data_IF_900300364512
#
_entry.id   IF_900300364512
#
_cell.length_a   1.000
_cell.length_b   1.000
_cell.length_c   1.000
_cell.angle_alpha   90.00
_cell.angle_beta   90.00
_cell.angle_gamma   90.00
#
_symmetry.space_group_name_H-M   'P 1'
#
loop_
_entity.id
_entity.type
_entity.pdbx_description
1 polymer ?
#
# COMPACT_ATOMS: atom_id res chain seq x y z
N UNK A 1 1.99 -7.45 -22.89
CA UNK A 1 1.22 -7.76 -21.97
C UNK A 1 0.45 -9.15 -22.75
N UNK A 2 0.57 -10.38 -22.49
CA UNK A 2 0.28 -11.86 -23.29
C UNK A 2 1.14 -11.98 -24.31
N UNK A 3 2.33 -11.52 -23.99
CA UNK A 3 3.70 -12.40 -24.44
C UNK A 3 4.52 -13.33 -23.03
N UNK A 4 4.36 -14.59 -23.18
CA UNK A 4 4.96 -15.35 -22.28
C UNK A 4 6.36 -15.00 -21.63
N UNK A 5 7.28 -14.43 -22.59
CA UNK A 5 8.66 -13.44 -22.00
C UNK A 5 8.94 -12.48 -21.44
N UNK A 6 7.55 -11.71 -21.78
CA UNK A 6 7.39 -10.04 -21.65
C UNK A 6 6.46 -9.95 -19.89
N UNK A 7 5.51 -10.74 -20.16
CA UNK A 7 4.59 -11.51 -19.10
C UNK A 7 5.42 -11.71 -17.78
N UNK A 8 6.53 -12.88 -17.91
CA UNK A 8 7.55 -12.92 -17.17
C UNK A 8 8.61 -11.82 -16.83
N UNK A 9 9.20 -11.19 -17.46
CA UNK A 9 9.45 -10.33 -17.21
C UNK A 9 9.30 -9.20 -16.24
N UNK A 10 8.13 -8.58 -16.68
CA UNK A 10 6.94 -7.89 -15.64
C UNK A 10 6.46 -8.66 -14.13
N UNK A 11 6.61 -10.03 -14.23
CA UNK A 11 6.28 -10.76 -13.08
C UNK A 11 7.90 -10.55 -11.83
N UNK A 12 8.59 -10.59 -12.99
CA UNK A 12 10.26 -10.16 -12.13
C UNK A 12 10.36 -8.79 -11.09
N UNK A 13 9.87 -8.05 -12.09
CA UNK A 13 9.78 -6.44 -11.93
C UNK A 13 8.92 -6.20 -10.74
N UNK A 14 7.59 -6.31 -11.01
CA UNK A 14 6.61 -6.13 -9.79
C UNK A 14 7.43 -7.04 -8.50
N UNK A 15 7.39 -8.28 -8.52
CA UNK A 15 8.42 -9.33 -7.41
C UNK A 15 9.49 -8.10 -6.60
N UNK A 16 10.15 -8.21 -7.52
CA UNK A 16 11.30 -6.99 -6.96
C UNK A 16 10.73 -6.23 -6.23
N UNK A 17 9.48 -5.13 -7.09
CA UNK A 17 9.39 -3.55 -6.31
C UNK A 17 8.63 -4.15 -5.00
N UNK A 18 7.83 -5.23 -4.95
CA UNK A 18 7.09 -5.20 -3.58
C UNK A 18 8.10 -6.06 -2.48
N UNK A 19 9.37 -6.30 -2.90
CA UNK A 19 10.43 -7.26 -2.08
C UNK A 19 10.99 -5.47 -1.19
N UNK A 20 11.45 -5.00 -2.41
CA UNK A 20 11.96 -3.50 -1.96
C UNK A 20 11.45 -2.72 -1.13
N UNK A 21 10.16 -2.44 -1.22
CA UNK A 21 8.93 -1.68 -0.81
C UNK A 21 8.74 -2.43 1.10
N UNK A 22 8.77 -3.56 0.65
CA UNK A 22 8.42 -4.33 1.97
C UNK A 22 9.53 -5.08 2.74
N UNK A 23 10.77 -4.36 2.28
CA UNK A 23 12.38 -4.70 2.39
C UNK A 23 12.05 -4.69 4.47
N UNK A 24 11.64 -3.76 4.93
CA UNK A 24 11.57 -3.73 6.49
C UNK A 24 9.97 -3.92 6.79
N UNK A 25 9.17 -4.76 6.39
CA UNK A 25 8.26 -5.45 7.48
C UNK A 25 6.81 -4.32 6.49
N UNK A 26 6.79 -3.76 5.74
CA UNK A 26 5.81 -3.00 5.11
C UNK A 26 5.09 -3.65 4.57
N UNK A 27 3.54 -3.62 4.66
CA UNK A 27 2.59 -4.63 4.24
C UNK A 27 2.71 -3.43 2.52
N UNK A 28 2.16 -4.48 1.33
CA UNK A 28 2.13 -3.86 -0.28
C UNK A 28 0.16 -3.82 -0.40
N UNK A 29 -0.09 -2.99 -0.91
CA UNK A 29 -1.13 -2.63 -1.24
C UNK A 29 -0.98 -2.23 -2.54
N UNK A 30 -1.43 -3.18 -3.69
CA UNK A 30 -1.53 -2.99 -5.18
C UNK A 30 -2.77 -2.58 -5.49
N UNK A 31 -2.51 -1.42 -6.83
CA UNK A 31 -4.14 -0.58 -7.06
C UNK A 31 -3.89 -1.09 -8.72
N UNK A 32 -4.91 -2.01 -8.72
CA UNK A 32 -5.33 -2.55 -10.64
C UNK A 32 -5.98 -0.90 -11.11
N UNK A 33 -5.21 -1.27 -12.50
CA UNK A 33 -4.89 -0.37 -13.44
C UNK A 33 -6.15 0.15 -14.11
N UNK A 34 -6.73 1.47 -13.91
CA UNK A 34 -7.92 2.14 -14.76
C UNK A 34 -7.46 2.05 -15.86
N UNK A 35 -8.97 1.40 -16.86
CA UNK A 35 -8.69 1.71 -18.58
C UNK A 35 -8.41 3.61 -18.52
N UNK A 36 -7.70 3.47 -20.23
CA UNK A 36 -7.09 5.27 -19.71
C UNK A 36 -7.55 5.17 -21.72
N UNK A 37 -7.24 6.37 -22.29
CA UNK A 37 -7.66 6.43 -23.46
C UNK A 37 -6.96 7.65 -23.96
N UNK A 38 -5.64 8.13 -24.48
CA UNK A 38 -4.56 9.05 -24.51
C UNK A 38 -4.96 9.66 -26.41
N UNK A 39 -4.66 10.71 -26.68
CA UNK A 39 -4.61 10.73 -27.96
C UNK A 39 -4.58 10.13 -28.89
N UNK A 40 -5.64 8.89 -30.02
CA UNK A 40 -5.49 8.59 -30.90
C UNK A 40 -4.32 8.94 -31.47
N UNK A 41 -3.69 7.94 -32.40
CA UNK A 41 -2.70 7.51 -33.39
C UNK A 41 -2.77 8.50 -34.57
N UNK A 42 -2.24 8.31 -35.70
CA UNK A 42 -2.38 9.39 -36.93
C UNK A 42 -3.34 8.45 -37.39
N UNK A 43 -3.37 6.75 -37.47
CA UNK A 43 -4.48 5.95 -37.92
C UNK A 43 -5.62 5.84 -37.24
N UNK A 44 -5.68 6.85 -36.05
CA UNK A 44 -7.14 6.82 -35.77
C UNK A 44 -7.47 5.48 -34.81
N UNK A 45 -6.73 4.57 -34.66
CA UNK A 45 -6.44 3.60 -33.60
C UNK A 45 -6.29 3.80 -32.28
N UNK A 46 -6.24 3.15 -31.55
CA UNK A 46 -5.44 3.29 -29.68
C UNK A 46 -4.18 3.20 -29.70
N UNK A 47 -3.25 3.44 -28.89
CA UNK A 47 -1.86 2.84 -28.45
C UNK A 47 -2.28 1.65 -28.12
N UNK A 48 -1.15 0.96 -28.08
CA UNK A 48 -1.24 -0.38 -27.88
C UNK A 48 -1.73 -0.21 -26.09
N UNK A 49 -0.92 0.65 -25.38
CA UNK A 49 -1.25 0.55 -23.87
C UNK A 49 -2.47 1.22 -23.46
N UNK A 50 -3.55 1.71 -24.42
CA UNK A 50 -4.32 1.94 -24.19
C UNK A 50 -5.73 0.68 -24.19
N UNK A 51 -5.49 -0.58 -25.00
CA UNK A 51 -6.01 -1.39 -25.64
C UNK A 51 -6.52 -2.30 -23.94
N UNK A 52 -8.15 -2.52 -23.86
CA UNK A 52 -8.87 -2.93 -22.76
C UNK A 52 -7.90 -4.03 -22.04
N UNK A 53 -8.03 -5.02 -23.15
CA UNK A 53 -6.86 -6.19 -22.85
C UNK A 53 -5.71 -6.27 -22.37
N UNK A 54 -5.14 -4.99 -23.01
CA UNK A 54 -3.49 -5.17 -22.13
C UNK A 54 -3.71 -4.72 -20.86
N UNK A 55 -4.79 -3.94 -20.65
CA UNK A 55 -5.27 -3.33 -19.02
C UNK A 55 -5.68 -4.63 -18.46
N UNK A 56 -6.32 -5.55 -18.64
CA UNK A 56 -6.97 -6.49 -18.12
C UNK A 56 -5.82 -7.61 -18.12
N UNK A 57 -5.09 -7.79 -18.43
CA UNK A 57 -4.05 -8.71 -18.58
C UNK A 57 -2.74 -8.16 -17.31
N UNK A 58 -2.50 -6.93 -17.63
CA UNK A 58 -1.77 -6.37 -16.52
C UNK A 58 -2.52 -6.67 -15.01
N UNK A 59 -3.51 -6.19 -14.53
CA UNK A 59 -4.40 -6.28 -13.58
C UNK A 59 -4.80 -8.04 -13.07
N UNK A 60 -4.38 -8.68 -14.08
CA UNK A 60 -4.95 -10.31 -14.24
C UNK A 60 -3.33 -10.74 -13.17
N UNK A 61 -2.43 -9.92 -13.75
CA UNK A 61 -0.77 -10.56 -13.42
C UNK A 61 -0.52 -10.35 -12.36
N UNK A 62 -1.23 -8.87 -11.61
CA UNK A 62 -1.18 -8.28 -10.54
C UNK A 62 -1.91 -8.95 -9.36
N UNK A 63 -3.07 -9.69 -9.49
CA UNK A 63 -3.56 -10.49 -8.66
C UNK A 63 -2.56 -11.84 -8.34
N UNK A 64 -2.43 -12.14 -9.67
CA UNK A 64 -1.90 -13.68 -9.25
C UNK A 64 -0.68 -13.39 -8.22
N UNK A 65 -0.02 -12.39 -8.52
CA UNK A 65 1.29 -12.25 -7.69
C UNK A 65 1.17 -12.00 -6.00
N UNK A 66 -0.07 -10.83 -6.26
CA UNK A 66 -0.45 -10.39 -5.19
C UNK A 66 -0.90 -12.22 -3.83
N UNK A 67 -1.83 -13.00 -4.78
CA UNK A 67 -2.60 -14.04 -4.39
C UNK A 67 -1.21 -15.56 -4.18
N UNK A 68 -0.29 -15.03 -4.40
CA UNK A 68 1.10 -15.77 -3.96
C UNK A 68 1.79 -15.24 -2.98
N UNK A 69 1.24 -13.52 -2.44
CA UNK A 69 1.88 -13.36 -1.67
C UNK A 69 1.04 -13.11 -0.33
N UNK A 70 -0.37 -13.46 -0.23
CA UNK A 70 -0.90 -13.15 0.81
C UNK A 70 -0.96 -12.30 1.53
N UNK A 71 -0.26 -12.92 2.71
CA UNK A 71 0.42 -12.63 4.25
C UNK A 71 0.68 -11.28 4.06
N UNK A 72 1.61 -10.75 2.97
CA UNK A 72 2.41 -9.36 2.54
C UNK A 72 1.45 -8.17 1.67
N UNK A 73 0.93 -8.97 0.86
CA UNK A 73 -0.08 -7.83 -0.45
C UNK A 73 -1.15 -8.15 -0.32
N UNK A 74 -1.40 -7.12 -0.52
CA UNK A 74 -3.47 -7.08 -0.87
C UNK A 74 -3.32 -6.04 -2.15
N UNK A 75 -4.61 -6.32 -2.46
CA UNK A 75 -5.22 -5.43 -3.82
C UNK A 75 -6.28 -4.53 -3.60
N UNK A 76 -6.31 -3.24 -4.20
CA UNK A 76 -7.34 -2.33 -4.10
C UNK A 76 -7.68 -2.59 -5.77
N UNK A 77 -9.00 -3.18 -6.07
CA UNK A 77 -9.52 -2.96 -6.98
C UNK A 77 -10.03 -1.35 -7.57
N UNK A 78 -8.68 -0.85 -8.01
CA UNK A 78 -8.91 1.03 -8.28
C UNK A 78 -9.62 0.79 -9.67
N UNK A 79 -9.40 -0.16 -10.95
CA UNK A 79 -10.09 -0.09 -12.34
C UNK A 79 -11.32 -0.28 -12.04
N UNK A 80 -12.32 -1.27 -11.29
CA UNK A 80 -13.36 -0.86 -11.24
C UNK A 80 -14.32 -0.12 -10.27
N UNK A 81 -13.43 0.87 -9.63
CA UNK A 81 -13.78 2.36 -9.06
C UNK A 81 -13.94 2.98 -9.87
N UNK A 82 -12.96 3.30 -10.90
CA UNK A 82 -12.84 4.71 -11.75
C UNK A 82 -13.79 4.17 -12.76
N UNK A 83 -13.88 2.93 -13.52
CA UNK A 83 -14.22 2.31 -14.80
C UNK A 83 -15.21 1.27 -14.69
N UNK A 84 -16.41 1.38 -13.83
CA UNK A 84 -17.01 0.56 -13.35
C UNK A 84 -17.84 -0.31 -14.43
N UNK A 85 -17.66 0.18 -16.09
CA UNK A 85 -18.81 -0.10 -16.85
C UNK A 85 -17.37 -1.30 -17.74
N UNK A 86 -16.55 -1.56 -17.16
CA UNK A 86 -15.45 -2.53 -18.03
C UNK A 86 -14.67 -1.78 -18.93
N UNK A 87 -14.98 -0.46 -19.23
CA UNK A 87 -14.29 0.47 -20.39
C UNK A 87 -14.07 1.86 -19.57
N UNK A 88 -12.97 2.70 -20.37
CA UNK A 88 -12.74 3.91 -20.25
C UNK A 88 -14.04 4.94 -20.39
N UNK A 89 -13.85 5.37 -19.28
CA UNK A 89 -14.67 6.57 -18.88
C UNK A 89 -14.20 7.79 -18.72
N UNK A 90 -14.90 9.20 -19.48
CA UNK A 90 -14.36 10.69 -19.17
C UNK A 90 -14.65 11.22 -17.64
N UNK A 91 -15.67 10.11 -16.79
CA UNK A 91 -15.96 10.48 -15.47
C UNK A 91 -15.79 9.45 -14.46
N UNK A 92 -15.03 9.58 -14.04
CA UNK A 92 -14.75 8.33 -12.36
C UNK A 92 -15.55 9.12 -11.60
N UNK A 93 -16.74 8.40 -11.41
CA UNK A 93 -18.08 9.13 -10.62
C UNK A 93 -18.41 10.64 -10.83
N UNK A 94 -17.69 11.52 -10.03
CA UNK A 94 -18.37 13.28 -9.99
C UNK A 94 -16.83 13.55 -10.49
N UNK A 95 -15.85 12.65 -10.65
CA UNK A 95 -14.59 12.89 -10.91
C UNK A 95 -14.65 13.28 -12.82
N UNK A 96 -14.17 14.55 -13.62
CA UNK A 96 -13.95 14.54 -14.70
C UNK A 96 -12.37 14.27 -14.67
N UNK A 97 -11.50 13.25 -15.94
CA UNK A 97 -10.56 12.84 -16.18
C UNK A 97 -10.47 13.80 -17.11
N UNK A 98 -8.74 14.20 -17.13
CA UNK A 98 -8.93 15.45 -17.63
C UNK A 98 -8.42 14.80 -19.38
N UNK A 99 -7.81 16.06 -20.29
CA UNK A 99 -8.52 15.78 -21.69
C UNK A 99 -7.04 14.36 -22.29
N UNK A 100 -6.21 14.55 -21.35
CA UNK A 100 -5.00 13.78 -21.68
C UNK A 100 -5.38 12.31 -21.40
N UNK A 101 -6.54 11.89 -20.86
CA UNK A 101 -7.05 10.64 -21.00
C UNK A 101 -6.95 9.77 -19.92
N UNK A 102 -6.13 10.15 -19.17
CA UNK A 102 -5.01 9.76 -18.28
C UNK A 102 -5.06 9.83 -16.78
N UNK A 103 -5.31 11.14 -16.04
CA UNK A 103 -5.14 11.68 -15.24
C UNK A 103 -6.48 12.25 -15.01
N UNK A 104 -6.63 12.29 -13.27
CA UNK A 104 -7.94 13.30 -12.77
C UNK A 104 -7.25 14.33 -12.49
N UNK A 105 -8.04 15.16 -12.49
CA UNK A 105 -7.17 16.66 -11.89
C UNK A 105 -6.87 16.54 -10.74
N UNK A 106 -5.71 17.29 -10.09
CA UNK A 106 -5.01 17.25 -9.27
C UNK A 106 -6.26 17.35 -7.98
N UNK A 107 -7.03 18.29 -7.91
CA UNK A 107 -8.29 19.12 -6.83
C UNK A 107 -9.35 17.95 -6.47
N UNK A 108 -8.82 16.67 -7.63
CA UNK A 108 -10.05 15.48 -7.42
C UNK A 108 -9.66 14.71 -5.64
N UNK A 109 -8.46 14.54 -5.51
CA UNK A 109 -7.81 14.02 -4.20
C UNK A 109 -7.98 12.78 -3.93
N UNK A 110 -7.69 12.56 -5.32
CA UNK A 110 -7.95 10.76 -5.49
C UNK A 110 -6.86 9.96 -4.53
N UNK A 111 -5.49 10.34 -4.47
CA UNK A 111 -4.65 10.40 -3.84
C UNK A 111 -4.57 10.23 -2.30
N UNK A 112 -5.89 10.96 -1.53
CA UNK A 112 -5.71 11.08 -0.27
C UNK A 112 -6.58 9.58 -0.28
N UNK A 113 -7.88 9.76 -1.13
CA UNK A 113 -8.63 8.38 -1.21
C UNK A 113 -8.20 7.51 -1.09
N UNK A 114 -7.30 7.21 -2.17
CA UNK A 114 -6.56 5.65 -2.34
C UNK A 114 -5.78 5.27 -1.26
N UNK A 115 -4.75 6.48 -0.40
CA UNK A 115 -4.55 5.93 0.87
C UNK A 115 -5.12 6.15 1.66
N UNK A 116 -6.61 6.53 2.06
CA UNK A 116 -7.39 5.93 3.20
C UNK A 116 -7.92 4.90 3.32
N UNK A 117 -8.40 4.18 1.38
CA UNK A 117 -8.71 2.80 1.23
C UNK A 117 -7.73 2.09 1.53
N UNK A 118 -6.23 1.92 1.24
CA UNK A 118 -5.21 1.57 1.41
C UNK A 118 -4.85 1.39 3.07
N UNK A 119 -5.10 1.96 3.86
CA UNK A 119 -5.05 2.02 5.38
C UNK A 119 -6.03 1.45 6.04
N UNK A 120 -7.69 1.69 5.22
CA UNK A 120 -8.69 0.98 5.99
C UNK A 120 -8.53 -0.32 5.91
N UNK A 121 -7.97 -0.88 4.64
CA UNK A 121 -7.58 -2.47 4.51
C UNK A 121 -6.48 -3.02 5.14
N UNK A 122 -5.53 -2.04 4.81
CA UNK A 122 -4.65 -2.51 6.48
C UNK A 122 -4.77 -2.93 7.54
N UNK A 123 -5.84 -1.87 8.53
CA UNK A 123 -6.31 -1.88 9.60
C UNK A 123 -7.18 -2.92 10.02
N UNK A 124 -7.95 -3.80 8.56
CA UNK A 124 -9.19 -4.69 8.79
C UNK A 124 -7.90 -6.26 8.79
N UNK A 125 -6.94 -6.17 8.47
CA UNK A 125 -5.42 -7.17 8.34
C UNK A 125 -5.39 -7.34 9.58
N UNK A 126 -4.86 -6.28 10.39
CA UNK A 126 -4.17 -6.27 11.93
C UNK A 126 -5.19 -6.62 12.78
N UNK A 127 -6.67 -6.63 12.47
CA UNK A 127 -7.53 -7.43 13.58
C UNK A 127 -7.14 -8.81 13.56
N UNK A 128 -6.63 -9.65 12.77
CA UNK A 128 -6.32 -11.15 12.09
C UNK A 128 -4.83 -11.33 13.02
N UNK A 129 -4.08 -10.59 12.83
CA UNK A 129 -2.75 -10.64 13.52
C UNK A 129 -2.08 -10.28 15.20
N UNK A 130 -2.54 -10.55 15.89
CA UNK A 130 -2.57 -10.65 16.76
C UNK A 130 -1.06 -11.42 16.87
N UNK A 131 0.12 -10.10 16.52
CA UNK A 131 1.54 -11.24 16.93
C UNK A 131 1.31 -12.37 17.93
N UNK A 132 1.82 -13.32 17.80
CA UNK A 132 2.11 -14.56 18.91
C UNK A 132 3.30 -14.09 19.22
N UNK A 133 3.42 -14.25 20.87
CA UNK A 133 4.45 -13.76 21.29
C UNK A 133 5.98 -13.65 21.08
N UNK A 134 5.84 -14.72 20.60
CA UNK A 134 7.09 -15.81 20.24
C UNK A 134 8.04 -14.67 19.19
N UNK A 135 6.78 -13.88 18.23
CA UNK A 135 8.29 -13.43 17.80
C UNK A 135 8.52 -11.47 18.03
N UNK A 136 8.37 -11.26 19.23
CA UNK A 136 8.99 -10.13 20.17
C UNK A 136 10.34 -10.83 19.73
N UNK A 137 11.42 -9.75 19.98
CA UNK A 137 12.87 -9.77 19.60
C UNK A 137 13.07 -9.95 21.09
N UNK A 138 13.66 -10.77 21.96
CA UNK A 138 14.09 -10.69 23.46
C UNK A 138 15.05 -9.28 23.50
N UNK A 139 14.68 -8.27 24.16
CA UNK A 139 15.38 -7.16 24.40
C UNK A 139 15.64 -7.69 25.77
N UNK A 140 17.21 -8.41 25.40
CA UNK A 140 18.10 -8.51 26.69
C UNK A 140 17.98 -6.95 27.27
N UNK A 141 17.90 -7.36 29.02
CA UNK A 141 18.09 -6.07 29.45
C UNK A 141 19.50 -5.38 29.43
N UNK A 142 20.01 -5.05 28.22
CA UNK A 142 21.23 -4.09 28.62
C UNK A 142 20.76 -3.60 30.31
N UNK A 143 22.09 -3.72 30.32
CA UNK A 143 22.19 -3.31 32.15
C UNK A 143 22.52 -1.67 31.89
N UNK A 144 21.74 -1.09 31.77
CA UNK A 144 21.29 0.46 31.56
C UNK A 144 22.17 0.94 32.57
N UNK A 145 23.34 1.58 33.24
CA UNK A 145 23.50 2.11 34.32
C UNK A 145 22.36 3.23 34.70
N UNK A 146 21.56 3.28 35.87
CA UNK A 146 20.62 4.43 36.19
C UNK A 146 21.71 5.70 36.39
N UNK A 147 21.84 6.97 36.01
CA UNK A 147 22.42 8.29 35.63
C UNK A 147 21.17 8.76 36.72
N UNK A 148 21.79 9.84 37.50
CA UNK A 148 20.74 10.36 38.62
C UNK A 148 20.15 11.22 37.70
N UNK A 149 18.67 11.54 37.58
CA UNK A 149 17.88 12.42 37.52
C UNK A 149 18.22 14.18 37.61
N UNK A 150 18.62 15.29 37.46
CA UNK A 150 18.43 16.19 37.05
C UNK A 150 17.73 17.23 37.64
N UNK A 151 17.42 17.53 38.62
CA UNK A 151 16.07 17.82 39.15
C UNK A 151 15.54 19.57 38.32
N UNK A 152 14.67 19.33 37.34
CA UNK A 152 14.13 20.07 36.62
C UNK A 152 12.65 20.35 37.90
N UNK A 153 12.71 21.63 38.81
CA UNK A 153 11.81 22.29 40.04
C UNK A 153 10.81 22.72 38.72
N UNK A 154 9.28 22.15 38.48
CA UNK A 154 8.19 22.75 39.02
C UNK A 154 7.46 23.64 38.44
N UNK A 155 7.07 23.83 37.44
CA UNK A 155 5.26 24.56 37.47
C UNK A 155 4.11 23.72 37.22
N UNK A 156 3.21 24.17 38.55
CA UNK A 156 2.26 23.13 39.07
C UNK A 156 1.47 21.70 38.28
N UNK A 157 1.78 20.58 37.93
CA UNK A 157 0.83 19.89 38.28
C UNK A 157 1.26 18.25 38.60
N UNK A 158 0.99 17.77 39.33
CA UNK A 158 1.66 16.64 40.40
C UNK A 158 2.57 16.13 39.87
N UNK A 159 3.56 15.90 40.44
CA UNK A 159 5.27 14.42 40.26
C UNK A 159 4.42 13.34 41.07
N UNK A 160 4.47 12.13 40.17
CA UNK A 160 4.61 10.78 40.69
C UNK A 160 5.66 10.18 40.54
N UNK A 161 6.45 10.25 41.74
CA UNK A 161 8.04 9.35 42.39
C UNK A 161 7.34 7.76 41.54
N UNK A 162 7.84 7.08 40.49
CA UNK A 162 7.90 5.49 40.39
C UNK A 162 9.08 5.42 41.19
N UNK A 163 8.71 4.58 42.31
CA UNK A 163 10.03 4.18 43.57
C UNK A 163 10.17 2.48 42.62
N UNK A 164 11.00 2.11 42.25
CA UNK A 164 11.67 1.23 41.63
C UNK A 164 11.89 -0.07 43.09
N UNK A 165 11.06 -0.95 43.25
CA UNK A 165 10.45 -2.35 44.37
C UNK A 165 9.63 -3.00 43.82
N UNK A 166 9.96 -4.16 43.26
CA UNK A 166 10.21 -5.02 44.13
C UNK A 166 10.30 -5.90 42.76
N UNK A 167 11.20 -6.83 42.36
CA UNK A 167 10.98 -8.18 42.01
C UNK A 167 12.29 -8.85 42.44
N UNK A 168 11.47 -9.61 43.61
CA UNK A 168 12.33 -10.70 44.32
C UNK A 168 12.80 -12.34 43.68
N UNK A 169 13.49 -13.00 43.59
CA UNK A 169 14.03 -14.06 43.33
C UNK A 169 14.76 -14.59 44.70
N UNK A 170 14.74 -16.25 44.45
CA UNK A 170 15.10 -17.24 43.78
C UNK A 170 13.67 -17.82 43.57
#
# INVERSE_FOLDING_TARGET
MGQPEFDAYLTRELELAIDTVSARGAHVVLLTAPYTRRAKRPDGGLWPEDEPERVDAWNRLQQAVAARRSGRVSVVDLNRRVCPEGRFTSNAGNIRIRSDGLHPPRSAGLDRTLADSAAHQARHRGAGLTASPADRPELRPQAGRCEPAEELRVGRLGVRRLDCETLGQP
#
